data_IF_532754972832
#
_entry.id   IF_532754972832
#
_cell.length_a   1.000
_cell.length_b   1.000
_cell.length_c   1.000
_cell.angle_alpha   90.00
_cell.angle_beta   90.00
_cell.angle_gamma   90.00
#
_symmetry.space_group_name_H-M   'P 1'
#
loop_
_entity.id
_entity.type
_entity.pdbx_description
1 polymer ?
#
# COMPACT_ATOMS: atom_id res chain seq x y z
N UNK A 1 37.84 -0.01 11.97
CA UNK A 1 36.57 0.27 11.52
C UNK A 1 36.25 -0.89 10.75
N UNK A 2 34.96 -1.69 11.70
CA UNK A 2 34.53 -2.80 10.91
C UNK A 2 33.43 -2.18 9.80
N UNK A 3 33.57 -2.38 8.25
CA UNK A 3 32.52 -2.28 7.69
C UNK A 3 31.21 -2.80 7.46
N UNK A 4 30.36 -2.54 8.23
CA UNK A 4 28.81 -3.68 8.34
C UNK A 4 28.92 -4.04 6.69
N UNK A 5 28.36 -5.06 6.72
CA UNK A 5 28.20 -5.88 5.33
C UNK A 5 26.89 -5.17 4.48
N UNK A 6 26.89 -4.67 3.64
CA UNK A 6 25.28 -4.27 2.87
C UNK A 6 24.69 -6.05 2.87
N UNK A 7 23.32 -5.30 3.35
CA UNK A 7 22.60 -6.58 3.73
C UNK A 7 22.19 -7.59 2.24
N UNK A 8 22.09 -8.34 2.43
CA UNK A 8 21.87 -9.22 0.95
C UNK A 8 20.72 -9.07 0.30
N UNK A 9 20.53 -8.17 -0.54
CA UNK A 9 19.73 -7.69 -1.29
C UNK A 9 18.88 -8.82 -1.58
N UNK A 10 18.75 -9.99 -1.37
CA UNK A 10 17.27 -11.20 -2.05
C UNK A 10 16.94 -11.33 -0.92
N UNK A 11 17.69 -11.84 0.35
CA UNK A 11 17.19 -11.38 1.75
C UNK A 11 16.30 -10.68 2.12
N UNK A 12 16.84 -9.18 1.41
CA UNK A 12 15.96 -8.06 2.02
C UNK A 12 13.96 -8.43 0.95
N UNK A 13 14.39 -8.74 -0.19
CA UNK A 13 13.42 -9.00 -1.15
C UNK A 13 12.55 -9.80 -0.74
N UNK A 14 12.91 -10.47 -0.60
CA UNK A 14 12.18 -12.16 0.35
C UNK A 14 11.48 -11.84 1.49
N UNK A 15 12.22 -10.60 2.76
CA UNK A 15 11.66 -10.47 3.62
C UNK A 15 10.13 -8.99 3.52
N UNK A 16 10.57 -9.04 2.44
CA UNK A 16 9.70 -7.85 2.16
C UNK A 16 8.03 -8.49 1.41
N UNK A 17 8.78 -9.55 0.83
CA UNK A 17 7.61 -10.85 -0.08
C UNK A 17 6.57 -11.30 1.09
N UNK A 18 7.31 -11.84 2.49
CA UNK A 18 6.98 -12.53 3.13
C UNK A 18 6.02 -11.70 4.36
N UNK A 19 6.16 -10.16 4.54
CA UNK A 19 5.45 -9.49 5.17
C UNK A 19 4.79 -9.19 4.50
N UNK A 20 4.14 -8.37 2.58
CA UNK A 20 3.13 -8.60 2.03
C UNK A 20 2.03 -9.92 2.10
N UNK A 21 2.65 -10.85 1.22
CA UNK A 21 2.19 -11.43 1.75
C UNK A 21 1.29 -12.43 3.11
N UNK A 22 1.66 -12.26 4.38
CA UNK A 22 1.22 -11.69 5.97
C UNK A 22 0.13 -10.88 5.93
N UNK A 23 0.47 -10.05 5.32
CA UNK A 23 -0.72 -8.40 5.36
C UNK A 23 -1.92 -8.81 4.63
N UNK A 24 -1.96 -9.91 3.29
CA UNK A 24 -2.70 -10.05 2.49
C UNK A 24 -3.71 -11.08 2.32
N UNK A 25 -2.92 -11.91 3.93
CA UNK A 25 -4.07 -12.83 4.58
C UNK A 25 -4.56 -12.26 5.35
N UNK A 26 -4.21 -11.02 6.28
CA UNK A 26 -4.77 -10.00 7.32
C UNK A 26 -5.85 -9.46 6.70
N UNK A 27 -5.65 -8.99 5.18
CA UNK A 27 -6.81 -8.06 5.02
C UNK A 27 -8.08 -9.37 3.97
N UNK A 28 -7.71 -10.34 3.89
CA UNK A 28 -8.53 -11.31 3.94
C UNK A 28 -9.96 -11.29 4.92
N UNK A 29 -8.77 -11.88 6.04
CA UNK A 29 -9.77 -11.62 7.57
C UNK A 29 -10.30 -10.35 7.78
N UNK A 30 -10.27 -9.56 7.28
CA UNK A 30 -11.31 -8.03 7.43
C UNK A 30 -10.40 -7.50 9.10
N UNK A 31 -9.32 -7.89 9.13
CA UNK A 31 -8.33 -7.52 10.73
C UNK A 31 -7.38 -6.24 9.98
N UNK A 32 -7.82 -5.27 8.89
CA UNK A 32 -7.02 -3.87 8.98
C UNK A 32 -8.19 -3.12 8.55
N UNK A 33 -8.25 -1.85 9.25
CA UNK A 33 -8.80 -0.73 8.74
C UNK A 33 -8.34 -0.53 7.47
N UNK A 34 -9.12 0.65 6.90
CA UNK A 34 -8.85 1.09 5.38
C UNK A 34 -7.83 1.94 5.58
N UNK A 35 -7.44 2.65 6.81
CA UNK A 35 -6.54 3.77 6.91
C UNK A 35 -5.04 2.86 6.96
N UNK A 36 -4.85 1.60 7.54
CA UNK A 36 -3.55 0.59 7.47
C UNK A 36 -3.41 0.02 6.42
N UNK A 37 -4.67 -0.43 5.61
CA UNK A 37 -4.63 -1.32 4.32
C UNK A 37 -4.01 0.04 3.15
N UNK A 38 -4.58 1.37 3.05
CA UNK A 38 -3.64 2.43 2.54
C UNK A 38 -2.55 2.98 2.72
N UNK A 39 -1.74 2.69 3.80
CA UNK A 39 -0.36 2.79 4.13
C UNK A 39 0.41 1.97 3.49
N UNK A 40 -0.02 0.73 3.75
CA UNK A 40 0.39 -0.52 3.02
C UNK A 40 0.61 -0.25 1.83
N UNK A 41 -0.65 -0.16 0.84
CA UNK A 41 -0.91 0.03 -0.41
C UNK A 41 0.21 1.26 -0.95
N UNK A 42 0.39 2.56 -0.29
CA UNK A 42 0.75 3.05 -0.55
C UNK A 42 2.72 2.92 -0.18
N UNK A 43 2.90 1.91 0.70
CA UNK A 43 4.64 1.86 0.73
C UNK A 43 4.75 0.14 0.05
N UNK A 44 3.61 -0.11 -0.77
CA UNK A 44 3.76 -1.27 -2.00
C UNK A 44 4.17 -0.31 -3.00
N UNK A 45 3.55 0.42 -3.55
CA UNK A 45 3.02 1.50 -4.53
C UNK A 45 4.67 2.42 -4.77
N UNK A 46 4.98 2.82 -3.64
CA UNK A 46 6.67 3.24 -3.38
C UNK A 46 7.82 2.63 -3.89
N UNK A 47 7.51 1.52 -3.73
CA UNK A 47 8.55 0.13 -3.94
C UNK A 47 8.30 0.01 -5.21
N UNK A 48 7.24 0.15 -5.64
CA UNK A 48 6.60 -0.98 -7.40
C UNK A 48 7.29 0.44 -8.63
N UNK A 49 7.34 1.86 -8.14
CA UNK A 49 7.38 3.01 -8.53
C UNK A 49 5.45 3.19 -9.43
N UNK A 50 4.78 1.99 -8.23
CA UNK A 50 3.19 2.35 -8.92
C UNK A 50 2.81 3.62 -8.02
N UNK A 51 1.03 3.33 -8.84
CA UNK A 51 0.41 4.64 -7.60
C UNK A 51 -0.25 3.24 -6.66
N UNK A 52 -0.36 4.49 -5.23
CA UNK A 52 -1.35 3.26 -4.03
C UNK A 52 -2.87 2.98 -4.64
N UNK A 53 -4.02 3.48 -5.58
CA UNK A 53 -4.88 3.29 -6.48
C UNK A 53 -4.98 2.06 -7.46
N UNK A 54 -3.48 1.90 -8.01
CA UNK A 54 -3.74 0.59 -8.39
C UNK A 54 -3.59 -0.78 -7.59
N UNK A 55 -3.63 -1.02 -6.29
CA UNK A 55 -3.66 -1.86 -5.17
C UNK A 55 -4.87 -1.48 -4.50
N UNK A 56 -5.88 -0.89 -4.75
CA UNK A 56 -7.03 -0.60 -3.96
C UNK A 56 -7.81 -1.11 -4.79
N UNK A 57 -9.33 -1.59 -4.33
CA UNK A 57 -10.64 -2.29 -5.11
C UNK A 57 -11.30 -0.99 -5.25
N UNK A 58 -12.06 -1.12 -6.24
CA UNK A 58 -13.48 -0.25 -6.28
C UNK A 58 -13.88 0.38 -5.16
N UNK A 59 -14.14 -0.45 -4.58
CA UNK A 59 -14.88 -0.74 -2.67
C UNK A 59 -14.28 0.04 -1.77
N UNK A 60 -12.54 -0.13 -1.90
CA UNK A 60 -11.25 0.61 -1.02
C UNK A 60 -11.45 2.71 -1.41
N UNK A 61 -11.35 2.46 -2.57
CA UNK A 61 -11.42 3.65 -2.88
C UNK A 61 -12.72 4.44 -3.12
N UNK A 62 -14.13 4.06 -2.98
CA UNK A 62 -15.06 4.37 -2.44
C UNK A 62 -14.99 4.86 -0.79
N UNK A 63 -14.72 4.05 0.43
CA UNK A 63 -14.42 4.19 1.12
C UNK A 63 -13.55 5.59 1.58
N UNK A 64 -12.31 5.54 1.20
CA UNK A 64 -11.55 6.52 1.56
C UNK A 64 -12.42 8.25 0.37
N UNK A 65 -12.72 7.94 -0.25
CA UNK A 65 -13.44 9.14 -1.01
C UNK A 65 -14.54 9.65 0.48
N UNK A 66 -15.17 8.17 0.80
CA UNK A 66 -16.11 9.35 1.69
C UNK A 66 -15.74 9.71 3.05
N UNK A 67 -14.37 8.87 3.10
CA UNK A 67 -13.83 9.06 5.06
C UNK A 67 -12.62 10.03 4.50
N UNK A 68 -11.55 9.82 3.95
CA UNK A 68 -10.44 10.20 3.83
C UNK A 68 -9.48 11.00 2.68
N UNK A 69 -10.47 11.62 2.06
CA UNK A 69 -10.18 12.44 0.34
C UNK A 69 -9.41 13.55 0.99
N UNK A 70 -9.46 13.91 2.02
CA UNK A 70 -8.50 15.28 2.47
C UNK A 70 -7.14 14.95 2.45
N UNK A 71 -6.70 13.68 3.10
CA UNK A 71 -5.34 12.96 3.02
C UNK A 71 -4.62 11.89 2.01
N UNK A 72 -5.77 12.62 0.93
CA UNK A 72 -5.48 11.74 -0.38
C UNK A 72 -4.30 12.51 -1.71
N UNK A 73 -3.04 12.34 -1.75
CA UNK A 73 -2.40 13.19 -2.32
C UNK A 73 -2.47 12.21 -4.06
N UNK A 74 -3.33 13.10 -4.97
CA UNK A 74 -3.73 12.36 -6.41
C UNK A 74 -2.39 12.07 -6.87
N UNK A 75 -1.36 12.83 -6.58
CA UNK A 75 -0.32 12.90 -7.42
C UNK A 75 0.82 11.69 -7.20
N UNK A 76 0.65 11.17 -5.75
CA UNK A 76 1.87 10.49 -5.20
C UNK A 76 0.49 8.73 -5.61
N UNK A 77 -0.69 8.91 -4.91
CA UNK A 77 -1.48 8.00 -4.83
C UNK A 77 -2.57 7.81 -5.83
N UNK A 78 -2.63 8.51 -6.56
CA UNK A 78 -3.47 7.94 -8.29
C UNK A 78 -4.88 8.66 -7.44
N UNK A 79 -6.06 8.79 -8.90
CA UNK A 79 -7.19 8.98 -8.47
C UNK A 79 -8.40 8.18 -8.12
N UNK A 80 -9.00 8.72 -6.69
CA UNK A 80 -9.75 7.90 -5.74
C UNK A 80 -10.84 7.30 -6.55
N UNK A 81 -11.07 7.46 -8.01
CA UNK A 81 -12.32 7.67 -8.76
C UNK A 81 -13.03 8.63 -8.95
N UNK A 82 -13.26 8.27 -10.05
CA UNK A 82 -14.93 9.93 -10.65
C UNK A 82 -15.38 9.95 -10.35
N UNK A 83 -16.20 9.99 -9.05
CA UNK A 83 -18.02 10.38 -8.25
C UNK A 83 -18.57 11.19 -9.12
N UNK A 84 -18.23 11.07 -10.68
CA UNK A 84 -19.01 11.17 -11.91
C UNK A 84 -20.36 10.51 -12.01
N UNK A 85 -21.42 10.60 -11.29
CA UNK A 85 -22.27 9.82 -11.34
C UNK A 85 -22.46 8.72 -13.25
#
# INVERSE_FOLDING_TARGET
MTATPAPDREAQLEAVLQAALYLLGARQDQMLTIEEWTDLARAVAACQERKTADYLTEHDLEDIAERYVLDWDEATDGPVSNLDG
#
